data_IF_415509775679
#
_entry.id   IF_415509775679
#
_cell.length_a   1.000
_cell.length_b   1.000
_cell.length_c   1.000
_cell.angle_alpha   90.00
_cell.angle_beta   90.00
_cell.angle_gamma   90.00
#
_symmetry.space_group_name_H-M   'P 1'
#
loop_
_entity.id
_entity.type
_entity.pdbx_description
1 polymer ?
#
# COMPACT_ATOMS: atom_id res chain seq x y z
N UNK A 1 36.29 6.97 -22.58
CA UNK A 1 35.41 7.19 -21.64
C UNK A 1 33.97 7.12 -21.83
N UNK A 2 33.33 6.28 -21.28
CA UNK A 2 31.92 6.65 -21.83
C UNK A 2 31.36 6.99 -20.87
N UNK A 3 31.31 8.40 -20.32
CA UNK A 3 30.51 9.51 -19.37
C UNK A 3 29.48 8.86 -18.67
N UNK A 4 29.39 8.42 -17.57
CA UNK A 4 28.35 7.94 -16.69
C UNK A 4 27.05 8.74 -16.79
N UNK A 5 25.84 8.18 -17.97
CA UNK A 5 25.28 8.99 -17.87
C UNK A 5 23.72 9.06 -16.04
N UNK A 6 23.57 10.11 -16.54
CA UNK A 6 22.53 10.60 -15.00
C UNK A 6 21.71 9.75 -14.66
N UNK A 7 21.39 9.44 -13.30
CA UNK A 7 20.83 7.98 -12.85
C UNK A 7 19.48 9.25 -12.84
N UNK A 8 18.58 8.42 -13.65
CA UNK A 8 17.41 9.21 -13.26
C UNK A 8 16.28 8.37 -12.55
N UNK A 9 16.52 8.84 -11.13
CA UNK A 9 15.19 8.43 -10.02
C UNK A 9 14.05 9.23 -10.17
N UNK A 10 13.31 7.48 -10.65
CA UNK A 10 11.56 7.54 -11.18
C UNK A 10 10.94 6.79 -9.88
N UNK A 11 10.26 8.05 -9.24
CA UNK A 11 8.95 7.73 -8.13
C UNK A 11 7.45 7.29 -9.50
N UNK A 12 7.58 5.98 -8.88
CA UNK A 12 6.57 5.55 -9.65
C UNK A 12 5.31 4.58 -8.83
N UNK A 13 4.06 5.52 -8.71
CA UNK A 13 3.13 5.18 -8.44
C UNK A 13 2.15 4.81 -9.64
N UNK A 14 2.22 4.98 -10.88
CA UNK A 14 2.02 5.07 -11.92
C UNK A 14 2.50 4.13 -12.81
N UNK A 15 1.82 3.25 -13.85
CA UNK A 15 2.47 2.23 -14.84
C UNK A 15 2.83 3.41 -15.43
N UNK A 16 4.44 4.11 -15.79
CA UNK A 16 4.96 4.46 -16.91
C UNK A 16 5.75 3.78 -17.87
N UNK A 17 4.99 3.85 -19.49
CA UNK A 17 5.69 3.43 -20.29
C UNK A 17 6.81 3.99 -20.59
N UNK A 18 8.18 3.78 -20.42
CA UNK A 18 9.63 4.28 -20.95
C UNK A 18 9.52 4.09 -22.42
N UNK A 19 9.94 4.77 -23.40
CA UNK A 19 10.46 4.53 -24.39
C UNK A 19 11.89 5.28 -24.31
N UNK A 20 13.60 4.21 -24.21
CA UNK A 20 14.50 4.67 -24.43
C UNK A 20 14.87 4.43 -25.79
N UNK A 21 15.44 5.75 -26.64
CA UNK A 21 16.13 5.76 -27.94
C UNK A 21 17.68 5.54 -27.48
N UNK A 22 17.61 4.26 -28.01
CA UNK A 22 19.22 4.27 -27.95
C UNK A 22 19.87 4.11 -29.75
N UNK A 23 20.60 5.04 -29.65
CA UNK A 23 21.39 5.01 -31.08
C UNK A 23 21.90 3.68 -31.84
N UNK A 24 21.37 3.44 -33.31
CA UNK A 24 21.63 2.28 -33.59
C UNK A 24 23.42 1.80 -33.22
N UNK A 25 24.27 2.53 -33.39
CA UNK A 25 25.62 3.01 -33.72
C UNK A 25 26.15 2.02 -31.79
N UNK A 26 25.32 2.41 -30.86
CA UNK A 26 25.30 2.39 -29.77
C UNK A 26 24.77 0.91 -29.51
N UNK A 27 23.91 0.75 -30.18
CA UNK A 27 23.06 -1.48 -30.09
C UNK A 27 23.91 -1.97 -30.04
N UNK A 28 25.03 -1.60 -31.99
CA UNK A 28 25.71 -2.59 -32.17
C UNK A 28 26.93 -2.85 -31.84
N UNK A 29 27.09 -2.51 -30.99
CA UNK A 29 28.93 -2.08 -30.42
C UNK A 29 29.11 -2.48 -28.64
N UNK A 30 28.33 -2.20 -28.09
CA UNK A 30 28.72 -2.76 -26.65
C UNK A 30 27.08 -3.38 -25.62
N UNK A 31 27.92 -4.05 -24.91
CA UNK A 31 27.50 -5.08 -24.09
C UNK A 31 26.68 -4.12 -23.24
N UNK A 32 25.62 -3.89 -23.11
CA UNK A 32 24.98 -2.89 -22.00
C UNK A 32 24.32 -3.66 -21.47
N UNK A 33 23.55 -3.15 -20.17
CA UNK A 33 22.58 -4.02 -19.14
C UNK A 33 22.23 -2.64 -18.54
N UNK A 34 21.01 -3.20 -18.54
CA UNK A 34 19.76 -2.32 -17.88
C UNK A 34 19.60 -2.64 -16.74
N UNK A 35 19.56 -2.04 -14.71
CA UNK A 35 19.19 -2.50 -14.16
C UNK A 35 17.88 -1.35 -13.44
N UNK A 36 17.04 -1.82 -13.60
CA UNK A 36 16.05 -1.34 -12.76
C UNK A 36 15.98 -1.75 -11.15
N UNK A 37 15.69 -1.02 -10.23
CA UNK A 37 15.90 -0.94 -9.24
C UNK A 37 14.16 -0.69 -8.87
N UNK A 38 13.54 -0.95 -8.05
CA UNK A 38 11.88 -1.08 -7.70
C UNK A 38 11.87 -1.91 -6.66
N UNK A 39 11.24 -1.07 -5.15
CA UNK A 39 11.19 -1.74 -3.98
C UNK A 39 11.92 -2.87 -3.63
N UNK A 40 13.89 -3.10 -4.13
CA UNK A 40 14.28 -3.92 -3.29
C UNK A 40 14.61 -4.92 -4.51
N UNK A 41 13.62 -4.88 -5.57
CA UNK A 41 13.72 -5.79 -6.69
C UNK A 41 14.64 -5.36 -7.92
N UNK A 42 15.61 -6.06 -7.83
CA UNK A 42 16.45 -5.59 -9.22
C UNK A 42 16.46 -6.36 -10.40
N UNK A 43 16.06 -5.65 -11.54
CA UNK A 43 15.32 -6.60 -13.14
C UNK A 43 16.58 -5.88 -13.81
N UNK A 44 17.14 -7.26 -14.44
CA UNK A 44 18.02 -7.26 -15.11
C UNK A 44 17.43 -7.46 -17.05
N UNK A 45 18.41 -6.39 -17.86
CA UNK A 45 18.00 -6.93 -19.06
C UNK A 45 19.42 -6.12 -20.12
N UNK A 46 19.16 -7.71 -20.69
CA UNK A 46 20.25 -8.08 -21.54
C UNK A 46 19.38 -7.44 -23.36
N UNK A 47 20.04 -7.05 -23.80
CA UNK A 47 19.71 -6.20 -25.07
C UNK A 47 20.02 -7.56 -26.23
N UNK A 48 18.67 -8.16 -26.76
CA UNK A 48 18.83 -8.57 -27.87
C UNK A 48 17.77 -9.82 -27.65
N UNK A 49 17.43 -10.07 -26.10
CA UNK A 49 16.37 -11.12 -26.07
C UNK A 49 15.46 -10.46 -26.17
N UNK A 50 14.43 -11.02 -26.78
CA UNK A 50 13.00 -10.86 -26.89
C UNK A 50 12.30 -11.29 -25.82
N UNK A 51 11.82 -11.60 -24.66
CA UNK A 51 10.77 -11.81 -23.65
C UNK A 51 10.21 -13.11 -24.54
N UNK A 52 10.36 -14.19 -24.50
CA UNK A 52 9.51 -14.91 -25.95
C UNK A 52 8.52 -15.39 -24.53
N UNK A 53 7.92 -15.20 -23.39
CA UNK A 53 7.01 -15.46 -22.60
C UNK A 53 5.40 -14.81 -22.50
N UNK A 54 5.14 -14.57 -23.93
CA UNK A 54 3.78 -14.41 -23.85
C UNK A 54 3.20 -14.88 -24.88
N UNK A 55 2.79 -15.93 -25.12
CA UNK A 55 2.31 -16.59 -26.68
C UNK A 55 0.97 -17.54 -26.23
N UNK A 56 -0.05 -17.18 -25.67
CA UNK A 56 -1.40 -18.16 -25.92
C UNK A 56 -2.49 -17.15 -26.21
N UNK A 57 -2.62 -17.35 -27.51
CA UNK A 57 -3.85 -16.74 -28.22
C UNK A 57 -4.90 -17.28 -27.30
N UNK A 58 -5.98 -16.00 -27.02
CA UNK A 58 -7.40 -16.32 -27.31
C UNK A 58 -7.90 -15.47 -28.00
N UNK A 59 -9.02 -16.20 -28.86
CA UNK A 59 -9.98 -14.59 -29.55
C UNK A 59 -11.49 -14.37 -28.87
N UNK A 60 -11.59 -12.74 -28.92
CA UNK A 60 -12.35 -12.69 -29.20
C UNK A 60 -13.47 -12.62 -27.28
N UNK A 61 -13.54 -11.36 -26.73
CA UNK A 61 -15.03 -10.88 -26.76
C UNK A 61 -14.74 -9.42 -26.08
N UNK A 62 -15.58 -8.17 -26.58
CA UNK A 62 -15.59 -7.13 -26.48
C UNK A 62 -16.76 -6.98 -25.06
N UNK A 63 -15.79 -6.88 -23.89
CA UNK A 63 -16.29 -5.83 -22.53
C UNK A 63 -15.34 -5.02 -22.28
N UNK A 64 -15.82 -3.57 -22.57
CA UNK A 64 -15.06 -2.48 -21.38
C UNK A 64 -15.39 -2.97 -19.88
N UNK A 65 -14.24 -2.79 -19.52
CA UNK A 65 -14.38 -2.60 -18.11
C UNK A 65 -12.63 -2.17 -17.89
N UNK A 66 -12.85 -1.13 -17.50
CA UNK A 66 -11.57 -0.18 -17.06
C UNK A 66 -10.78 -1.30 -15.98
N UNK A 67 -10.09 -2.18 -16.44
CA UNK A 67 -9.23 -2.90 -14.78
C UNK A 67 -8.34 -1.46 -14.39
N UNK A 68 -8.81 -1.03 -13.30
CA UNK A 68 -7.44 -0.25 -12.34
C UNK A 68 -6.92 -1.23 -12.00
N UNK A 69 -5.82 -1.17 -11.84
CA UNK A 69 -4.68 -2.05 -11.48
C UNK A 69 -4.79 -1.61 -9.87
N UNK A 70 -5.51 -2.22 -9.16
CA UNK A 70 -5.24 -2.14 -7.72
C UNK A 70 -4.43 -2.95 -7.17
N UNK A 71 -3.48 -2.35 -6.50
CA UNK A 71 -2.35 -2.79 -6.09
C UNK A 71 -3.22 -3.96 -5.32
N UNK A 72 -2.56 -5.07 -4.89
CA UNK A 72 -3.25 -6.17 -3.81
C UNK A 72 -3.10 -5.71 -2.19
N UNK A 73 -4.84 -5.28 -1.89
CA UNK A 73 -4.34 -4.89 -0.23
C UNK A 73 -3.80 -6.28 0.38
N UNK A 74 -3.04 -5.61 0.85
CA UNK A 74 -1.92 -6.47 2.21
C UNK A 74 -2.67 -6.22 3.47
N UNK A 75 -2.68 -7.54 4.04
CA UNK A 75 -3.73 -7.56 4.97
C UNK A 75 -2.44 -8.81 5.99
N UNK A 76 -2.52 -8.43 7.71
CA UNK A 76 -1.69 -8.91 8.44
C UNK A 76 -2.46 -9.38 9.93
N UNK A 77 -2.53 -10.15 10.41
CA UNK A 77 -3.10 -10.47 11.98
C UNK A 77 -1.57 -11.07 12.56
N UNK A 78 -1.15 -9.89 13.43
CA UNK A 78 -0.23 -10.17 14.08
C UNK A 78 -0.54 -10.71 15.57
N UNK A 79 0.77 -11.89 15.94
CA UNK A 79 0.36 -12.17 17.22
C UNK A 79 0.32 -10.97 18.62
N UNK A 80 -0.42 -11.53 19.48
CA UNK A 80 -0.41 -10.83 20.67
C UNK A 80 0.31 -10.58 21.58
N UNK A 81 1.59 -10.49 22.23
CA UNK A 81 2.53 -10.80 23.39
C UNK A 81 2.12 -9.81 23.99
N UNK A 82 2.14 -10.01 25.30
CA UNK A 82 1.84 -9.06 26.65
C UNK A 82 0.94 -8.18 26.60
N UNK A 83 0.19 -8.26 26.02
CA UNK A 83 -0.79 -7.62 25.97
C UNK A 83 -0.88 -6.32 24.88
N UNK A 84 0.33 -6.28 23.76
CA UNK A 84 0.58 -5.43 23.04
C UNK A 84 0.72 -6.29 21.72
N UNK A 85 0.36 -5.61 20.67
CA UNK A 85 0.24 -6.07 18.86
C UNK A 85 1.50 -5.25 18.61
N UNK A 86 2.23 -5.99 17.49
CA UNK A 86 3.34 -5.01 17.23
C UNK A 86 3.52 -5.45 15.98
N UNK A 87 3.82 -4.21 14.48
CA UNK A 87 3.80 -4.38 13.45
C UNK A 87 5.23 -3.83 13.00
N UNK A 88 6.30 -4.56 11.79
CA UNK A 88 7.40 -4.20 12.05
C UNK A 88 7.44 -3.14 10.73
N UNK A 89 7.74 -2.15 11.53
CA UNK A 89 7.73 -0.68 10.11
C UNK A 89 8.79 -0.97 9.06
N UNK A 90 9.48 -1.89 8.86
CA UNK A 90 10.58 -2.91 7.55
C UNK A 90 9.58 -3.03 6.68
N UNK A 91 8.09 -3.59 7.12
CA UNK A 91 7.10 -4.44 6.14
C UNK A 91 5.98 -3.12 5.59
N UNK A 92 6.77 -1.78 6.20
CA UNK A 92 5.22 -0.90 5.42
C UNK A 92 5.74 -0.19 4.35
N UNK A 93 5.36 0.64 3.42
CA UNK A 93 5.14 1.09 2.32
C UNK A 93 4.20 1.97 2.25
N UNK A 94 4.37 2.63 0.99
CA UNK A 94 3.31 4.28 1.00
C UNK A 94 2.10 3.29 0.74
N UNK A 95 1.72 2.20 0.57
CA UNK A 95 0.01 1.72 0.26
C UNK A 95 -0.16 1.33 2.21
N UNK A 96 -1.90 1.48 2.12
CA UNK A 96 -1.99 0.86 3.29
C UNK A 96 -1.64 -0.72 3.84
N UNK A 97 -1.18 -1.06 4.63
CA UNK A 97 -1.25 -2.43 5.46
C UNK A 97 -1.99 -2.32 6.26
N UNK A 98 -3.34 -3.51 5.74
CA UNK A 98 -4.32 -4.12 7.15
C UNK A 98 -4.03 -4.69 7.62
N UNK A 99 -4.50 -4.34 8.90
CA UNK A 99 -3.94 -4.91 10.29
C UNK A 99 -5.18 -5.24 11.41
N UNK A 100 -5.46 -6.54 11.03
CA UNK A 100 -6.77 -7.12 11.96
C UNK A 100 -5.84 -7.80 13.19
N UNK A 101 -6.79 -7.59 14.25
CA UNK A 101 -6.82 -7.62 15.50
C UNK A 101 -8.14 -7.95 15.90
N UNK A 102 -8.55 -9.49 16.73
CA UNK A 102 -9.78 -9.96 17.14
C UNK A 102 -9.62 -9.38 18.63
N UNK A 103 -10.59 -8.70 19.23
CA UNK A 103 -11.57 -8.24 20.53
C UNK A 103 -12.55 -9.43 20.59
N UNK A 104 -12.49 -10.09 21.26
CA UNK A 104 -13.51 -11.42 21.44
C UNK A 104 -14.28 -11.40 20.97
N UNK A 105 -14.11 -11.67 19.16
CA UNK A 105 -15.32 -12.25 18.02
C UNK A 105 -15.51 -10.72 17.44
N UNK A 106 -14.83 -9.58 17.91
CA UNK A 106 -14.99 -8.74 16.57
C UNK A 106 -13.79 -8.09 16.39
N UNK A 107 -13.60 -7.91 14.66
CA UNK A 107 -12.34 -8.16 14.36
C UNK A 107 -12.42 -5.97 14.58
N UNK A 108 -11.24 -5.94 14.90
CA UNK A 108 -10.71 -4.47 14.80
C UNK A 108 -9.54 -4.51 13.64
N UNK A 109 -9.99 -3.69 12.46
CA UNK A 109 -9.07 -3.42 11.80
C UNK A 109 -8.08 -2.14 11.65
N UNK A 110 -6.87 -1.93 11.38
CA UNK A 110 -6.20 -1.44 11.64
C UNK A 110 -5.19 -0.34 10.24
N UNK A 111 -4.90 0.53 10.26
CA UNK A 111 -4.12 0.78 8.72
C UNK A 111 -2.82 1.40 9.12
N UNK A 112 -1.92 0.36 8.61
CA UNK A 112 -0.47 1.44 8.90
C UNK A 112 0.38 1.59 7.65
N UNK A 113 0.64 2.78 7.67
CA UNK A 113 1.48 3.12 6.27
C UNK A 113 2.69 4.10 6.61
N UNK A 114 3.90 3.98 5.40
CA UNK A 114 4.70 4.62 5.39
C UNK A 114 3.98 5.62 4.88
N UNK A 115 4.37 7.37 5.69
CA UNK A 115 4.32 8.38 5.00
C UNK A 115 5.24 9.09 4.30
N UNK A 116 4.89 10.13 3.72
CA UNK A 116 5.72 10.72 2.72
C UNK A 116 6.83 11.33 3.11
N UNK A 117 6.50 11.76 4.50
CA UNK A 117 7.64 12.10 5.43
C UNK A 117 8.68 11.07 6.05
N UNK A 118 8.29 9.79 5.31
CA UNK A 118 9.21 8.62 6.19
C UNK A 118 8.58 8.58 7.86
N UNK A 119 7.26 8.73 8.29
CA UNK A 119 6.98 8.23 9.26
C UNK A 119 6.04 6.95 8.68
N UNK A 120 6.16 6.18 10.17
CA UNK A 120 5.42 5.21 10.27
C UNK A 120 3.98 5.70 11.16
N UNK A 121 2.82 4.91 10.47
CA UNK A 121 2.13 5.71 11.26
C UNK A 121 0.75 4.90 11.15
N UNK A 122 -0.26 5.12 12.23
CA UNK A 122 -0.96 3.86 12.49
C UNK A 122 -2.41 4.52 12.74
N UNK A 123 -3.55 3.73 12.38
CA UNK A 123 -4.91 4.49 12.37
C UNK A 123 -5.74 3.16 12.70
N UNK A 124 -7.04 3.53 13.06
CA UNK A 124 -8.53 2.55 12.71
C UNK A 124 -8.77 2.69 11.70
N UNK A 125 -9.31 1.58 11.17
CA UNK A 125 -9.91 1.14 9.58
C UNK A 125 -11.09 1.88 10.02
N UNK A 126 -11.68 2.73 10.25
CA UNK A 126 -12.83 3.65 10.58
C UNK A 126 -12.71 5.01 10.19
N UNK A 127 -14.22 5.75 9.90
CA UNK A 127 -14.00 7.06 8.94
C UNK A 127 -14.81 7.55 10.63
N UNK A 128 -14.10 8.42 11.13
CA UNK A 128 -14.57 9.47 12.79
C UNK A 128 -16.12 9.73 12.41
N UNK A 129 -16.68 10.31 11.09
CA UNK A 129 -17.74 11.09 10.66
C UNK A 129 -18.50 9.80 10.37
N UNK A 130 -18.21 8.61 9.80
CA UNK A 130 -19.32 8.16 8.89
C UNK A 130 -19.47 6.77 9.88
N UNK A 131 -18.81 6.54 10.75
CA UNK A 131 -18.78 5.06 11.89
C UNK A 131 -20.27 6.11 12.75
N UNK A 132 -21.37 4.52 13.13
CA UNK A 132 -20.76 3.35 12.83
C UNK A 132 -21.70 2.61 11.20
N UNK A 133 -21.98 3.56 10.51
CA UNK A 133 -22.14 2.84 9.28
C UNK A 133 -21.01 1.46 9.02
N UNK A 134 -22.07 0.23 8.37
CA UNK A 134 -20.86 -0.32 8.24
C UNK A 134 -19.77 -0.43 7.50
N UNK A 135 -19.78 0.08 5.73
CA UNK A 135 -19.47 1.16 5.47
C UNK A 135 -18.20 2.17 5.10
N UNK A 136 -17.86 2.00 6.93
CA UNK A 136 -17.29 3.39 7.71
C UNK A 136 -15.95 3.07 7.48
N UNK A 137 -15.44 2.25 6.58
CA UNK A 137 -14.10 2.08 5.91
C UNK A 137 -13.08 2.45 5.19
N UNK A 138 -11.93 1.98 4.90
CA UNK A 138 -11.29 2.45 3.87
C UNK A 138 -10.27 1.98 2.87
N UNK A 139 -10.49 1.88 1.79
CA UNK A 139 -9.64 1.52 0.70
C UNK A 139 -8.80 1.98 -0.02
N UNK A 140 -7.72 1.56 -0.52
CA UNK A 140 -6.87 2.36 -1.30
C UNK A 140 -7.36 2.14 -3.12
N UNK A 141 -7.38 3.34 -3.45
CA UNK A 141 -7.39 3.39 -4.91
C UNK A 141 -6.51 4.52 -5.42
N UNK A 142 -5.88 4.42 -6.22
CA UNK A 142 -4.63 5.61 -6.78
C UNK A 142 -3.92 6.54 -6.00
N UNK A 143 -3.10 4.94 -5.27
CA UNK A 143 -2.15 5.94 -3.98
C UNK A 143 -3.35 6.62 -2.56
N UNK A 144 -4.36 6.58 -2.81
CA UNK A 144 -5.06 6.92 -1.75
C UNK A 144 -6.32 6.25 -0.97
N UNK A 145 -6.63 6.94 0.02
CA UNK A 145 -7.72 6.16 0.85
C UNK A 145 -9.01 6.95 0.21
N UNK A 146 -9.86 5.91 0.42
CA UNK A 146 -11.12 6.55 -0.39
C UNK A 146 -12.03 5.56 0.99
N UNK A 147 -13.28 6.49 1.81
CA UNK A 147 -14.12 6.07 2.46
C UNK A 147 -15.20 5.39 1.31
N UNK A 148 -15.51 4.16 2.23
CA UNK A 148 -16.62 3.12 1.21
C UNK A 148 -18.11 3.48 1.41
N UNK A 149 -17.94 4.19 2.32
CA UNK A 149 -19.33 5.11 3.25
C UNK A 149 -19.83 6.68 2.28
N UNK A 150 -18.91 7.50 2.17
CA UNK A 150 -19.32 8.55 1.71
C UNK A 150 -18.79 9.13 0.23
N UNK A 151 -17.43 8.14 -0.05
CA UNK A 151 -16.50 8.40 -0.93
C UNK A 151 -15.32 9.40 -0.94
N UNK A 152 -15.47 10.15 0.26
CA UNK A 152 -14.54 11.02 -0.01
C UNK A 152 -13.22 10.15 0.38
N UNK A 153 -11.80 11.11 -0.60
CA UNK A 153 -10.50 10.89 -0.55
C UNK A 153 -9.69 11.51 0.24
N UNK A 154 -8.84 10.72 0.93
CA UNK A 154 -7.77 11.43 2.09
C UNK A 154 -6.46 10.76 1.03
N UNK A 155 -5.22 11.38 1.09
CA UNK A 155 -3.87 10.68 1.37
C UNK A 155 -3.64 9.90 2.66
N UNK A 156 -2.67 8.94 2.29
CA UNK A 156 -1.72 8.17 3.12
C UNK A 156 -1.43 9.26 4.35
N UNK A 157 -0.99 10.33 4.29
CA UNK A 157 -0.68 11.08 5.38
C UNK A 157 -1.43 11.47 6.01
N UNK A 158 -2.85 11.21 5.85
CA UNK A 158 -3.77 11.57 7.09
C UNK A 158 -3.91 10.33 7.73
N UNK A 159 -2.80 9.41 7.70
CA UNK A 159 -3.12 8.28 8.54
C UNK A 159 -2.70 8.18 10.01
N UNK A 160 -3.18 8.31 11.37
CA UNK A 160 -2.93 8.39 12.30
C UNK A 160 -2.35 10.21 12.84
N UNK A 161 -2.77 11.35 11.80
CA UNK A 161 -2.32 12.68 11.76
C UNK A 161 -3.26 13.66 12.05
N UNK A 162 -4.39 13.50 11.51
CA UNK A 162 -5.46 14.45 11.36
C UNK A 162 -6.40 13.82 12.59
N UNK A 163 -7.47 14.67 13.26
CA UNK A 163 -8.35 14.48 13.80
C UNK A 163 -9.39 15.02 13.71
N UNK A 164 -10.57 14.98 13.61
CA UNK A 164 -11.84 15.37 13.15
C UNK A 164 -12.48 15.10 11.44
N UNK A 165 -13.72 15.28 11.15
CA UNK A 165 -13.89 14.83 9.93
C UNK A 165 -13.94 13.49 9.46
N UNK A 166 -14.06 13.75 7.98
CA UNK A 166 -13.93 12.23 7.67
C UNK A 166 -12.46 11.35 7.83
N UNK A 167 -12.02 11.39 8.50
CA UNK A 167 -10.79 10.54 8.45
C UNK A 167 -10.49 9.51 8.99
N UNK A 168 -9.47 8.66 8.38
CA UNK A 168 -9.31 7.51 9.77
C UNK A 168 -8.97 7.91 11.11
N UNK A 169 -9.95 6.74 12.33
CA UNK A 169 -10.07 7.55 13.29
C UNK A 169 -8.77 7.08 13.85
N UNK A 170 -8.04 8.21 14.98
CA UNK A 170 -6.55 7.87 15.78
C UNK A 170 -7.16 6.85 16.98
N UNK A 171 -5.86 6.28 17.28
CA UNK A 171 -5.56 5.36 18.34
C UNK A 171 -4.08 5.78 18.52
N UNK A 172 -4.18 5.66 20.10
CA UNK A 172 -2.55 5.29 20.54
C UNK A 172 -1.73 4.58 20.07
N UNK A 173 -0.54 5.07 19.87
CA UNK A 173 0.62 3.86 19.21
C UNK A 173 2.29 4.67 20.01
N UNK A 174 2.78 3.96 19.95
CA UNK A 174 4.18 4.35 20.05
C UNK A 174 4.68 3.65 19.15
N UNK A 175 5.70 4.28 18.29
CA UNK A 175 7.26 3.87 17.10
C UNK A 175 8.19 3.81 18.16
N UNK A 176 8.93 2.34 18.15
CA UNK A 176 10.40 2.62 18.90
C UNK A 176 10.93 1.17 18.18
N UNK A 177 12.20 0.65 18.46
CA UNK A 177 13.07 -0.36 18.05
C UNK A 177 12.49 -1.04 16.43
N UNK A 178 12.33 0.15 15.53
CA UNK A 178 11.25 -0.49 14.14
C UNK A 178 10.34 -1.14 14.02
N UNK A 179 9.46 -0.37 15.44
CA UNK A 179 8.28 -1.40 15.69
C UNK A 179 7.33 -0.13 15.72
N UNK A 180 5.71 -0.35 15.34
CA UNK A 180 4.93 0.09 15.62
C UNK A 180 4.22 -0.46 17.02
N UNK A 181 3.77 -0.45 17.95
CA UNK A 181 3.45 -0.81 19.27
C UNK A 181 1.62 -0.44 19.68
N UNK A 182 0.74 -1.29 19.96
CA UNK A 182 -0.40 -0.43 20.54
C UNK A 182 -0.57 -1.90 21.36
N UNK A 183 -1.57 -1.22 22.94
CA UNK A 183 -2.03 -1.79 23.58
C UNK A 183 -3.32 -2.46 22.71
N UNK A 184 -3.35 -3.96 23.48
CA UNK A 184 -4.32 -4.51 23.08
C UNK A 184 -6.01 -3.94 23.75
N UNK A 185 -5.97 -3.46 25.12
CA UNK A 185 -6.49 -2.50 25.84
C UNK A 185 -6.90 -1.58 25.23
N UNK A 186 -6.32 -0.68 24.27
CA UNK A 186 -7.02 0.52 23.63
C UNK A 186 -7.12 -0.21 22.31
N UNK A 187 -7.30 -0.90 21.90
CA UNK A 187 -7.88 -1.90 20.41
C UNK A 187 -9.19 -2.08 21.21
N UNK A 188 -9.28 -2.63 22.17
CA UNK A 188 -10.81 -3.54 22.85
C UNK A 188 -11.65 -2.22 23.29
N UNK A 189 -11.40 -1.32 23.73
CA UNK A 189 -11.86 -0.12 24.15
C UNK A 189 -12.90 0.55 22.75
N UNK A 190 -12.43 0.64 21.53
CA UNK A 190 -12.66 0.50 19.97
C UNK A 190 -13.67 -0.53 19.64
N UNK A 191 -13.79 -2.01 20.62
CA UNK A 191 -14.94 -3.16 19.58
C UNK A 191 -16.44 -2.53 19.13
N UNK A 192 -16.64 -1.22 20.36
CA UNK A 192 -18.11 -0.84 19.86
C UNK A 192 -18.33 -0.41 18.52
N UNK A 193 -17.32 0.38 17.58
CA UNK A 193 -16.97 1.16 16.38
C UNK A 193 -17.50 0.05 15.93
N UNK A 194 -16.62 -0.91 15.96
CA UNK A 194 -16.39 -2.02 15.14
C UNK A 194 -17.36 -3.17 15.14
N UNK A 195 -18.48 -3.23 15.72
CA UNK A 195 -19.95 -4.00 15.69
C UNK A 195 -20.67 -4.44 14.87
N UNK A 196 -20.67 -3.29 13.97
CA UNK A 196 -21.59 -3.57 12.47
C UNK A 196 -20.60 -3.21 11.59
N UNK A 197 -18.95 -3.16 11.50
CA UNK A 197 -18.34 -3.03 10.87
C UNK A 197 -18.02 -4.13 9.93
N UNK A 198 -18.02 -4.25 8.26
CA UNK A 198 -18.30 -4.86 7.17
C UNK A 198 -17.50 -4.78 6.44
N UNK A 199 -15.96 -4.59 6.44
CA UNK A 199 -15.27 -4.17 5.56
C UNK A 199 -13.82 -5.51 5.36
N UNK A 200 -12.86 -5.99 4.20
CA UNK A 200 -12.33 -6.83 4.50
C UNK A 200 -11.94 -7.54 5.42
N UNK A 201 -11.40 -8.87 5.38
CA UNK A 201 -10.14 -9.19 6.50
C UNK A 201 -9.33 -9.82 5.96
N UNK A 202 -8.59 -10.18 4.99
CA UNK A 202 -8.74 -10.71 3.62
C UNK A 202 -6.74 -11.59 3.91
#
# INVERSE_FOLDING_TARGET
DFGTYPEITVYTGIPVKWTINVPEDVINGCNYKMIVKTYGITHEFTPGTEDKSAGSKNTAAQSTASTENAAAASYITPAVENGQLAIDIGTLTEHPLYVNYDSNGTNIQMIAVNASDGSARLSLNTCQTCNPSPKAYFKERSGKLVCQNCGNVFKMDSVGGTAGGCNPMNIQYTVADGKITVNTADLDSHAKQFSSWSGPVE
#
